data_IF_909528155255
#
_entry.id   IF_909528155255
#
_cell.length_a   1.000
_cell.length_b   1.000
_cell.length_c   1.000
_cell.angle_alpha   90.00
_cell.angle_beta   90.00
_cell.angle_gamma   90.00
#
_symmetry.space_group_name_H-M   'P 1'
#
loop_
_entity.id
_entity.type
_entity.pdbx_description
1 polymer ?
#
# COMPACT_ATOMS: atom_id res chain seq x y z
N UNK A 1 -22.61 -5.29 10.97
CA UNK A 1 -21.89 -4.18 11.91
C UNK A 1 -22.68 -3.23 11.58
N UNK A 2 -23.34 -2.36 12.67
CA UNK A 2 -24.71 -1.95 12.83
C UNK A 2 -24.62 -1.02 13.83
N UNK A 3 -23.63 0.44 13.08
CA UNK A 3 -23.53 1.50 14.26
C UNK A 3 -24.04 2.58 14.26
N UNK A 4 -25.21 2.97 13.44
CA UNK A 4 -25.76 4.35 13.03
C UNK A 4 -26.92 4.74 13.59
N UNK A 5 -27.43 4.24 14.50
CA UNK A 5 -28.69 4.58 14.49
C UNK A 5 -28.93 4.77 16.01
N UNK A 6 -28.84 5.79 16.37
CA UNK A 6 -29.23 6.03 17.81
C UNK A 6 -29.25 8.00 17.52
N UNK A 7 -30.57 7.82 17.68
CA UNK A 7 -31.11 9.88 17.35
C UNK A 7 -32.69 9.70 17.23
N UNK A 8 -33.17 10.25 18.13
CA UNK A 8 -34.88 10.82 17.92
C UNK A 8 -35.64 9.98 17.49
N UNK A 9 -36.68 9.50 18.53
CA UNK A 9 -37.98 9.53 18.25
C UNK A 9 -39.46 9.82 18.02
N UNK A 10 -40.14 10.32 17.30
CA UNK A 10 -41.51 10.47 17.23
C UNK A 10 -42.14 9.33 16.33
N UNK A 11 -43.15 8.78 17.31
CA UNK A 11 -44.11 8.10 16.92
C UNK A 11 -45.32 8.83 16.05
N UNK A 12 -45.44 7.48 14.97
CA UNK A 12 -46.94 7.88 14.01
C UNK A 12 -47.44 6.59 13.80
N UNK A 13 -48.56 5.65 14.32
CA UNK A 13 -48.98 4.21 14.16
C UNK A 13 -49.99 4.63 13.06
N UNK A 14 -50.35 3.89 12.14
CA UNK A 14 -51.70 3.61 11.58
C UNK A 14 -51.88 2.27 10.51
N UNK A 15 -52.36 1.55 10.01
CA UNK A 15 -52.33 -0.30 10.28
C UNK A 15 -52.83 -0.89 9.15
N UNK A 16 -51.98 -1.96 8.99
CA UNK A 16 -51.93 -3.14 7.95
C UNK A 16 -53.41 -3.72 7.28
N UNK A 17 -53.23 -3.84 5.48
CA UNK A 17 -53.94 -4.56 5.47
C UNK A 17 -53.14 -6.18 4.48
N UNK A 18 -53.93 -7.53 4.84
CA UNK A 18 -53.56 -8.56 4.42
C UNK A 18 -53.65 -9.06 2.81
N UNK A 19 -53.24 -10.07 2.83
CA UNK A 19 -54.14 -11.43 1.73
C UNK A 19 -52.65 -12.33 0.28
N UNK A 20 -52.38 -12.80 0.98
CA UNK A 20 -51.78 -14.22 0.14
C UNK A 20 -52.50 -14.35 -1.27
N UNK A 21 -51.74 -15.23 -2.16
CA UNK A 21 -51.01 -16.79 -1.91
C UNK A 21 -49.98 -17.29 -3.10
N UNK A 22 -49.24 -18.14 -2.85
CA UNK A 22 -48.92 -19.93 -3.11
C UNK A 22 -49.02 -19.79 -5.03
N UNK A 23 -47.92 -20.82 -5.39
CA UNK A 23 -47.83 -21.54 -6.82
C UNK A 23 -46.78 -21.47 -6.95
N UNK A 24 -45.91 -22.22 -6.66
CA UNK A 24 -44.48 -23.54 -7.70
C UNK A 24 -45.70 -24.45 -8.43
N UNK A 25 -44.72 -25.18 -9.65
CA UNK A 25 -44.11 -26.26 -8.75
C UNK A 25 -43.01 -26.57 -10.57
N UNK A 26 -41.97 -27.03 -9.99
CA UNK A 26 -41.18 -27.92 -11.13
C UNK A 26 -41.38 -29.44 -11.02
N UNK A 27 -41.43 -30.25 -11.71
CA UNK A 27 -39.47 -30.76 -11.91
C UNK A 27 -39.43 -31.46 -13.77
N UNK A 28 -38.25 -31.76 -14.35
CA UNK A 28 -37.07 -32.35 -13.81
C UNK A 28 -36.28 -33.17 -14.55
N UNK A 29 -34.89 -33.58 -14.43
CA UNK A 29 -34.17 -34.75 -15.06
C UNK A 29 -33.16 -34.65 -16.22
N UNK A 30 -32.06 -34.40 -15.44
CA UNK A 30 -30.43 -34.41 -16.11
C UNK A 30 -30.11 -35.85 -17.35
N UNK A 31 -29.04 -36.19 -17.02
CA UNK A 31 -28.13 -35.80 -16.57
C UNK A 31 -26.57 -36.35 -18.06
N UNK A 32 -25.28 -36.16 -17.41
CA UNK A 32 -23.94 -36.88 -17.58
C UNK A 32 -22.77 -35.42 -17.70
N UNK A 33 -21.74 -36.21 -17.96
CA UNK A 33 -20.73 -35.07 -18.32
C UNK A 33 -19.21 -35.47 -17.51
N UNK A 34 -18.19 -36.99 -17.37
CA UNK A 34 -17.36 -36.94 -16.63
C UNK A 34 -15.91 -35.97 -16.50
N UNK A 35 -15.51 -36.28 -15.58
CA UNK A 35 -13.89 -36.64 -15.24
C UNK A 35 -12.98 -34.85 -15.30
N UNK A 36 -11.99 -35.53 -13.94
CA UNK A 36 -10.63 -34.53 -14.14
C UNK A 36 -9.71 -34.76 -14.55
N UNK A 37 -8.65 -33.85 -15.37
CA UNK A 37 -6.86 -33.66 -15.67
C UNK A 37 -6.24 -33.41 -14.53
N UNK A 38 -5.69 -34.33 -13.65
CA UNK A 38 -4.28 -34.32 -13.06
C UNK A 38 -3.63 -35.23 -13.59
N UNK A 39 -2.01 -34.23 -14.27
CA UNK A 39 -1.12 -35.13 -15.06
C UNK A 39 -0.01 -34.13 -14.46
N UNK A 40 1.38 -33.82 -13.52
CA UNK A 40 2.11 -35.50 -13.13
C UNK A 40 3.32 -34.84 -12.85
N UNK A 41 3.57 -35.53 -11.63
CA UNK A 41 5.09 -35.47 -11.40
C UNK A 41 5.85 -36.04 -11.73
N UNK A 42 7.43 -35.78 -12.07
CA UNK A 42 7.95 -36.56 -12.73
C UNK A 42 9.76 -36.23 -12.07
N UNK A 43 10.08 -36.75 -11.53
CA UNK A 43 11.41 -36.75 -10.62
C UNK A 43 12.20 -38.16 -11.34
N UNK A 44 13.58 -37.67 -11.97
CA UNK A 44 14.81 -38.26 -12.09
C UNK A 44 16.41 -37.72 -12.08
N UNK A 45 17.08 -37.86 -11.02
CA UNK A 45 17.45 -38.90 -10.96
C UNK A 45 19.17 -38.55 -11.39
N UNK A 46 20.02 -38.99 -10.36
CA UNK A 46 21.22 -39.55 -10.42
C UNK A 46 22.08 -39.26 -11.86
N UNK A 47 23.76 -39.00 -11.63
CA UNK A 47 24.84 -39.91 -10.90
C UNK A 47 26.01 -39.39 -11.82
N UNK A 48 27.36 -39.25 -11.00
CA UNK A 48 28.32 -39.35 -11.35
C UNK A 48 29.37 -38.50 -10.20
N UNK A 49 30.19 -38.40 -9.51
CA UNK A 49 31.37 -39.85 -9.49
C UNK A 49 33.09 -39.14 -9.79
N UNK A 50 33.55 -38.54 -9.12
CA UNK A 50 34.80 -39.10 -7.83
C UNK A 50 35.98 -39.75 -8.64
N UNK A 51 36.83 -38.68 -8.96
CA UNK A 51 38.03 -39.71 -9.09
C UNK A 51 39.34 -38.81 -8.20
N UNK A 52 39.94 -39.69 -7.53
CA UNK A 52 41.16 -39.79 -6.59
C UNK A 52 42.70 -39.91 -6.80
N UNK A 53 43.39 -39.41 -6.87
CA UNK A 53 44.63 -39.68 -7.14
C UNK A 53 45.81 -39.69 -5.91
N UNK A 54 46.28 -40.53 -5.53
CA UNK A 54 46.99 -40.55 -4.64
C UNK A 54 48.49 -41.32 -4.67
N UNK A 55 49.19 -40.57 -4.79
CA UNK A 55 50.69 -41.89 -4.06
C UNK A 55 52.06 -41.28 -3.94
N UNK A 56 53.06 -41.10 -3.33
CA UNK A 56 53.63 -41.71 -2.27
C UNK A 56 54.87 -41.62 -2.51
N UNK A 57 55.92 -41.82 -1.61
CA UNK A 57 57.31 -42.18 -1.18
C UNK A 57 58.31 -42.06 -2.05
N UNK A 58 59.62 -42.14 -1.58
CA UNK A 58 60.25 -42.52 -0.35
C UNK A 58 61.95 -42.22 -0.36
N UNK A 59 62.54 -41.48 1.08
CA UNK A 59 63.22 -42.35 1.78
C UNK A 59 64.21 -42.87 0.95
N UNK A 60 65.93 -43.19 1.23
CA UNK A 60 66.54 -43.19 2.95
C UNK A 60 68.05 -43.31 2.38
N UNK A 61 68.74 -42.69 3.70
CA UNK A 61 70.12 -43.71 3.88
C UNK A 61 71.18 -43.29 3.43
N UNK A 62 72.93 -42.89 4.21
CA UNK A 62 73.42 -43.52 5.59
C UNK A 62 74.85 -42.82 5.26
N UNK A 63 75.15 -43.74 6.34
CA UNK A 63 76.39 -43.77 7.20
C UNK A 63 77.70 -42.90 7.67
N UNK A 64 78.32 -43.52 8.47
CA UNK A 64 79.33 -42.94 8.88
C UNK A 64 81.36 -43.08 9.40
N UNK A 65 81.84 -42.70 9.79
CA UNK A 65 82.17 -41.96 10.61
C UNK A 65 83.83 -41.12 10.05
N UNK A 66 84.37 -40.15 10.85
CA UNK A 66 85.98 -40.03 10.98
C UNK A 66 86.72 -38.80 11.83
N UNK A 67 87.45 -38.52 12.69
CA UNK A 67 88.48 -37.76 13.05
C UNK A 67 88.72 -36.77 12.91
N UNK A 68 88.91 -36.13 14.65
CA UNK A 68 89.81 -35.07 14.64
C UNK A 68 90.16 -33.61 13.92
N UNK A 69 89.89 -32.60 14.69
CA UNK A 69 90.36 -32.12 15.63
C UNK A 69 91.30 -30.74 14.58
N UNK A 70 91.37 -29.65 15.33
CA UNK A 70 91.82 -28.30 15.48
C UNK A 70 92.22 -27.76 13.97
N UNK A 71 91.20 -26.22 14.17
CA UNK A 71 91.94 -25.03 15.16
C UNK A 71 91.08 -23.79 14.70
N UNK A 72 90.39 -22.83 15.53
CA UNK A 72 89.71 -21.85 15.34
C UNK A 72 90.69 -20.53 14.98
N UNK A 73 91.00 -20.12 13.15
CA UNK A 73 91.46 -18.54 13.80
C UNK A 73 90.09 -17.58 12.97
N UNK A 74 89.19 -17.03 13.72
CA UNK A 74 87.91 -15.96 13.09
C UNK A 74 88.60 -14.76 11.97
N UNK A 75 88.87 -14.92 11.08
CA UNK A 75 89.05 -14.36 10.34
C UNK A 75 87.77 -12.77 10.09
N UNK A 76 87.89 -11.82 10.58
CA UNK A 76 86.85 -11.07 10.76
C UNK A 76 86.58 -10.35 9.61
N UNK A 77 85.49 -10.61 8.84
CA UNK A 77 84.68 -10.47 7.90
C UNK A 77 84.57 -8.58 7.10
N UNK A 78 85.17 -8.36 6.21
CA UNK A 78 84.89 -6.99 5.32
C UNK A 78 83.57 -6.34 5.33
N UNK A 79 83.46 -5.24 6.11
CA UNK A 79 82.32 -4.57 6.11
C UNK A 79 81.91 -4.42 5.42
N UNK A 80 80.43 -4.60 4.36
CA UNK A 80 79.88 -4.05 3.34
C UNK A 80 78.78 -3.07 4.08
N UNK A 81 78.21 -1.74 3.17
CA UNK A 81 77.44 -0.88 3.81
C UNK A 81 76.34 -1.63 3.56
N UNK A 82 75.29 -1.39 4.58
CA UNK A 82 73.94 -1.98 4.11
C UNK A 82 73.49 -0.94 3.31
N UNK A 83 72.56 -1.84 2.60
CA UNK A 83 71.84 -1.16 1.75
C UNK A 83 70.76 -0.01 2.62
N UNK A 84 70.23 1.14 2.00
CA UNK A 84 69.56 1.56 2.62
C UNK A 84 68.12 1.13 3.06
N UNK A 85 67.59 1.53 3.54
CA UNK A 85 66.11 1.07 4.34
C UNK A 85 64.78 1.65 3.78
N UNK A 86 64.55 1.22 2.44
CA UNK A 86 63.71 1.37 1.26
C UNK A 86 62.11 0.98 1.98
N UNK A 87 62.14 -0.35 2.55
CA UNK A 87 60.96 -0.91 2.94
C UNK A 87 60.16 -0.27 4.19
N UNK A 88 60.94 0.59 4.62
CA UNK A 88 59.49 1.48 5.86
C UNK A 88 58.32 2.13 5.26
N UNK A 89 58.82 2.88 4.01
CA UNK A 89 57.73 3.78 3.40
C UNK A 89 56.67 3.56 2.98
N UNK A 90 56.71 2.19 2.40
CA UNK A 90 56.19 1.31 1.67
C UNK A 90 54.85 1.26 2.33
N UNK A 91 55.42 0.77 3.07
CA UNK A 91 54.63 -0.04 4.72
C UNK A 91 54.11 0.55 5.14
N UNK A 92 54.56 2.12 5.58
CA UNK A 92 53.38 2.99 5.70
C UNK A 92 52.76 4.00 5.02
N UNK A 93 52.96 3.66 4.33
CA UNK A 93 52.01 4.40 2.92
C UNK A 93 50.88 3.03 3.49
N UNK A 94 50.85 1.64 3.03
CA UNK A 94 49.98 0.70 2.85
C UNK A 94 48.88 0.96 3.74
N UNK A 95 49.77 0.94 5.34
CA UNK A 95 48.77 1.08 6.50
C UNK A 95 47.99 2.80 6.54
N UNK A 96 48.90 3.48 6.12
CA UNK A 96 47.93 4.78 6.00
C UNK A 96 46.61 4.73 4.96
N UNK A 97 46.61 3.79 4.08
CA UNK A 97 45.38 4.52 2.90
C UNK A 97 44.56 2.85 3.36
N UNK A 98 45.27 1.96 3.79
CA UNK A 98 44.24 0.88 4.73
C UNK A 98 43.57 1.77 5.86
N UNK A 99 44.05 2.19 6.89
CA UNK A 99 43.13 3.05 7.58
C UNK A 99 42.48 4.52 7.11
N UNK A 100 42.70 5.24 6.06
CA UNK A 100 41.93 5.76 5.59
C UNK A 100 40.82 5.58 4.69
N UNK A 101 41.43 3.92 4.18
CA UNK A 101 39.92 3.33 4.14
C UNK A 101 39.01 2.84 4.74
N UNK A 102 39.21 2.46 5.95
CA UNK A 102 38.39 2.33 6.97
C UNK A 102 38.05 3.54 7.65
N UNK A 103 38.35 4.85 7.88
CA UNK A 103 38.49 5.63 8.19
C UNK A 103 36.90 6.27 7.73
N UNK A 104 37.43 6.45 6.31
CA UNK A 104 36.18 6.58 5.00
C UNK A 104 35.44 5.72 5.07
N UNK A 105 35.07 4.51 5.20
CA UNK A 105 33.98 3.52 5.35
C UNK A 105 33.35 3.57 6.42
N UNK A 106 33.78 3.79 7.38
CA UNK A 106 33.61 4.31 8.94
C UNK A 106 32.63 5.64 9.33
N UNK A 107 32.89 6.24 8.73
CA UNK A 107 32.77 7.83 8.21
C UNK A 107 30.81 8.05 7.73
N UNK A 108 31.18 6.81 6.34
CA UNK A 108 30.06 7.34 5.19
C UNK A 108 29.45 6.36 5.97
N UNK A 109 29.24 4.99 7.12
CA UNK A 109 28.35 4.35 7.45
C UNK A 109 27.92 4.98 8.98
N UNK A 110 28.42 5.81 9.40
CA UNK A 110 28.16 6.78 10.70
C UNK A 110 27.32 7.91 10.28
N UNK A 111 27.75 8.34 9.29
CA UNK A 111 26.82 9.94 8.52
C UNK A 111 25.69 8.89 7.59
N UNK A 112 25.25 7.58 7.73
CA UNK A 112 24.47 7.30 6.83
C UNK A 112 23.33 7.62 8.04
N UNK A 113 23.28 7.84 9.17
CA UNK A 113 22.24 7.81 10.51
C UNK A 113 21.99 9.39 10.42
N UNK A 114 22.37 10.30 10.45
CA UNK A 114 21.97 11.72 10.23
C UNK A 114 21.92 12.57 9.05
N UNK A 115 22.32 11.40 8.36
CA UNK A 115 22.19 12.40 6.63
C UNK A 115 20.13 11.73 6.56
N UNK A 116 20.15 10.54 6.71
CA UNK A 116 18.70 10.14 6.36
C UNK A 116 17.63 10.68 7.40
N UNK A 117 18.20 11.37 8.93
CA UNK A 117 17.14 12.40 9.27
C UNK A 117 16.72 13.61 8.98
N UNK A 118 18.05 13.83 7.96
CA UNK A 118 17.75 15.43 7.88
C UNK A 118 17.07 15.37 6.11
N UNK A 119 16.89 14.12 5.51
CA UNK A 119 16.23 13.86 3.75
C UNK A 119 14.60 13.84 4.56
N UNK A 120 14.08 12.81 5.76
CA UNK A 120 13.07 12.21 5.60
C UNK A 120 12.11 13.56 6.48
N UNK A 121 10.81 13.73 5.92
CA UNK A 121 9.67 14.44 6.26
C UNK A 121 9.42 13.62 7.92
N UNK A 122 9.17 15.36 8.74
CA UNK A 122 8.87 15.07 10.19
C UNK A 122 7.31 14.23 9.84
N UNK A 123 7.13 13.45 10.85
CA UNK A 123 5.94 12.71 11.37
C UNK A 123 4.82 13.58 11.09
N UNK A 124 3.61 13.52 10.38
CA UNK A 124 2.39 13.75 10.51
C UNK A 124 1.81 13.95 11.90
N UNK A 125 1.39 15.39 12.34
CA UNK A 125 0.96 15.44 13.84
C UNK A 125 0.00 14.97 14.30
N UNK A 126 -0.48 13.66 15.18
CA UNK A 126 -1.07 13.00 15.64
C UNK A 126 -0.95 11.75 14.57
N UNK A 127 -0.18 11.46 14.05
CA UNK A 127 0.18 10.35 13.53
C UNK A 127 1.82 9.93 13.28
N UNK A 128 2.05 8.18 13.47
CA UNK A 128 3.37 8.09 13.28
C UNK A 128 3.44 7.66 11.94
N UNK A 129 3.57 8.29 10.91
CA UNK A 129 3.34 7.92 9.63
C UNK A 129 4.31 9.76 8.84
N UNK A 130 4.45 9.34 7.53
CA UNK A 130 5.11 10.40 6.81
C UNK A 130 4.50 10.42 5.56
N UNK A 131 4.66 11.47 5.26
CA UNK A 131 4.27 11.12 3.46
C UNK A 131 5.72 10.87 2.83
N UNK A 132 4.93 9.68 1.83
CA UNK A 132 5.63 9.34 0.69
C UNK A 132 6.29 10.18 -0.50
N UNK A 133 6.74 10.04 -0.78
CA UNK A 133 7.87 10.82 -1.89
C UNK A 133 6.52 11.71 -2.87
N UNK A 134 5.86 10.82 -3.74
CA UNK A 134 4.50 11.34 -3.97
C UNK A 134 3.67 12.32 -3.64
N UNK A 135 4.07 12.50 -2.08
CA UNK A 135 2.92 13.36 -1.51
C UNK A 135 2.29 12.61 -0.36
N UNK A 136 1.75 11.29 -0.63
CA UNK A 136 0.93 10.34 -0.20
C UNK A 136 0.67 10.38 1.28
N UNK A 137 -0.14 10.25 1.90
CA UNK A 137 -0.15 9.63 3.72
C UNK A 137 -0.87 8.76 3.78
N UNK A 138 -0.37 7.78 3.82
CA UNK A 138 -1.22 6.22 4.09
C UNK A 138 -1.60 5.83 3.04
N UNK A 139 -1.32 5.96 1.72
CA UNK A 139 -1.71 5.63 0.45
C UNK A 139 -2.92 6.79 0.11
N UNK A 140 -3.12 7.76 0.73
CA UNK A 140 -4.23 8.69 0.37
C UNK A 140 -3.22 9.93 -0.14
N UNK A 141 -4.00 10.49 -1.48
CA UNK A 141 -3.31 11.90 -2.13
C UNK A 141 -3.85 12.97 -0.81
N UNK A 142 -3.12 14.24 -1.02
CA UNK A 142 -3.71 15.50 -0.48
C UNK A 142 -4.71 16.00 -1.05
N UNK A 143 -5.92 16.77 -0.25
CA UNK A 143 -6.99 17.12 -0.94
C UNK A 143 -7.03 18.34 -0.10
N UNK A 144 -7.43 19.81 -0.55
CA UNK A 144 -7.98 21.02 0.10
C UNK A 144 -9.49 20.68 0.41
N UNK A 145 -9.94 21.31 1.42
CA UNK A 145 -11.11 21.78 1.51
C UNK A 145 -11.72 22.56 0.98
N UNK A 146 -12.94 22.34 0.37
CA UNK A 146 -13.95 23.03 -0.45
C UNK A 146 -14.34 24.25 0.22
N UNK A 147 -14.15 25.43 -0.67
CA UNK A 147 -14.68 26.79 -0.26
C UNK A 147 -16.37 26.39 -0.11
N UNK A 148 -16.54 27.00 1.36
CA UNK A 148 -18.14 27.34 1.26
C UNK A 148 -19.08 27.69 0.54
N UNK A 149 -18.28 28.41 -0.41
CA UNK A 149 -19.16 29.69 -1.40
C UNK A 149 -19.46 28.64 -2.68
N UNK A 150 -18.44 27.40 -2.39
CA UNK A 150 -18.63 26.46 -3.60
C UNK A 150 -19.48 25.11 -3.23
N UNK A 151 -20.29 25.25 -2.01
CA UNK A 151 -20.95 24.27 -1.28
C UNK A 151 -22.45 24.98 -1.36
N UNK A 152 -23.57 23.03 -2.03
CA UNK A 152 -24.81 23.80 -1.58
C UNK A 152 -25.34 22.43 -1.51
N UNK A 153 -25.91 22.28 -0.70
CA UNK A 153 -27.54 21.78 0.28
C UNK A 153 -27.62 20.93 -0.66
N UNK A 154 -27.38 19.42 -0.58
CA UNK A 154 -28.13 18.40 -1.45
C UNK A 154 -28.85 18.22 -1.22
N UNK A 155 -28.94 17.46 0.15
CA UNK A 155 -29.75 16.77 0.83
C UNK A 155 -29.89 17.32 2.34
N UNK A 156 -31.08 16.89 3.45
CA UNK A 156 -30.54 17.22 4.55
C UNK A 156 -29.24 16.72 5.28
N UNK A 157 -28.35 18.10 5.98
CA UNK A 157 -26.92 17.55 6.34
C UNK A 157 -25.71 16.94 5.07
N UNK A 158 -26.28 16.83 3.86
CA UNK A 158 -25.23 16.60 2.87
C UNK A 158 -25.59 17.84 1.60
N UNK A 159 -23.99 18.15 1.54
CA UNK A 159 -23.52 19.46 1.07
C UNK A 159 -22.66 18.67 -0.25
N UNK A 160 -22.60 19.43 -1.43
CA UNK A 160 -21.55 18.88 -2.69
C UNK A 160 -20.97 19.89 -3.24
N UNK A 161 -20.05 20.23 -3.58
CA UNK A 161 -19.68 21.50 -4.55
C UNK A 161 -20.75 21.91 -5.77
N UNK A 162 -21.14 22.64 -6.30
CA UNK A 162 -22.05 23.16 -7.18
C UNK A 162 -22.40 21.77 -8.28
N UNK A 163 -21.48 21.92 -9.05
CA UNK A 163 -21.00 20.91 -10.67
C UNK A 163 -21.21 19.84 -10.09
N UNK A 164 -20.72 18.92 -9.10
CA UNK A 164 -20.82 17.74 -8.73
C UNK A 164 -22.52 17.39 -7.85
N UNK A 165 -23.12 18.53 -7.36
CA UNK A 165 -24.44 18.37 -6.85
C UNK A 165 -25.37 18.23 -8.56
N UNK A 166 -25.33 19.34 -9.16
CA UNK A 166 -25.88 19.21 -10.52
C UNK A 166 -25.58 17.94 -11.44
N UNK A 167 -24.78 17.31 -11.38
CA UNK A 167 -24.68 16.06 -12.05
C UNK A 167 -25.31 14.75 -10.99
N UNK A 168 -24.78 14.82 -9.71
CA UNK A 168 -25.37 13.76 -9.12
C UNK A 168 -26.58 14.18 -9.33
N UNK A 169 -27.50 14.88 -8.88
CA UNK A 169 -29.02 14.94 -9.21
C UNK A 169 -29.41 14.47 -10.46
N UNK A 170 -28.90 14.86 -11.83
CA UNK A 170 -29.31 13.81 -13.37
C UNK A 170 -28.79 12.69 -13.16
N UNK A 171 -27.63 11.71 -12.61
CA UNK A 171 -27.64 10.64 -12.46
C UNK A 171 -28.32 9.86 -11.20
N UNK A 172 -29.16 10.48 -10.16
CA UNK A 172 -29.96 9.81 -9.74
C UNK A 172 -31.66 9.78 -10.42
N UNK A 173 -31.83 10.79 -11.30
CA UNK A 173 -32.85 10.87 -12.26
C UNK A 173 -32.70 9.88 -12.78
N UNK A 174 -31.64 9.71 -13.74
CA UNK A 174 -31.46 8.72 -14.95
C UNK A 174 -31.76 7.20 -14.28
N UNK A 175 -31.23 6.77 -13.00
CA UNK A 175 -31.14 5.85 -12.41
C UNK A 175 -32.63 5.58 -11.86
N UNK A 176 -33.19 6.31 -11.58
CA UNK A 176 -34.88 6.55 -10.92
C UNK A 176 -35.90 6.03 -11.93
N UNK A 177 -35.17 6.76 -13.30
CA UNK A 177 -36.12 6.01 -14.49
C UNK A 177 -35.64 4.36 -14.88
N UNK A 178 -34.71 3.97 -15.01
CA UNK A 178 -34.51 2.38 -14.72
C UNK A 178 -34.77 1.66 -13.79
N UNK A 179 -35.73 2.14 -12.76
CA UNK A 179 -36.23 1.42 -11.86
C UNK A 179 -35.15 1.40 -10.26
N UNK A 180 -33.97 1.89 -10.84
CA UNK A 180 -32.99 2.14 -9.59
C UNK A 180 -32.81 3.49 -8.75
N UNK A 181 -32.56 2.96 -7.28
CA UNK A 181 -33.16 4.02 -6.47
C UNK A 181 -31.22 4.07 -5.77
N UNK A 182 -30.67 5.41 -6.02
CA UNK A 182 -29.48 5.82 -5.57
C UNK A 182 -29.71 6.70 -4.03
N UNK A 183 -29.03 6.22 -3.18
CA UNK A 183 -28.90 6.90 -2.02
C UNK A 183 -27.95 7.60 -1.63
N UNK A 184 -27.91 8.80 -1.36
CA UNK A 184 -26.70 9.37 -0.76
C UNK A 184 -26.49 9.16 0.53
N UNK A 185 -25.36 8.17 0.98
CA UNK A 185 -25.09 7.82 2.35
C UNK A 185 -23.94 9.26 3.14
N UNK A 186 -23.23 10.04 2.59
CA UNK A 186 -22.12 10.98 2.92
C UNK A 186 -21.74 11.19 1.45
N UNK A 187 -21.29 13.06 1.86
CA UNK A 187 -20.88 14.03 0.88
C UNK A 187 -19.86 14.52 1.40
N UNK A 188 -20.02 16.25 1.36
CA UNK A 188 -18.63 17.20 1.86
C UNK A 188 -18.59 16.41 3.11
N UNK A 189 -17.07 16.50 3.59
CA UNK A 189 -16.61 16.28 4.90
C UNK A 189 -15.81 17.52 5.33
N UNK A 190 -15.88 17.94 6.12
CA UNK A 190 -14.66 19.61 6.58
C UNK A 190 -13.79 18.31 7.11
N UNK A 191 -12.37 19.34 6.98
CA UNK A 191 -11.64 18.51 7.60
C UNK A 191 -11.64 18.53 8.60
N UNK A 192 -11.75 19.38 10.03
CA UNK A 192 -12.61 18.85 11.03
C UNK A 192 -12.98 17.64 11.72
N UNK A 193 -14.42 17.58 10.94
CA UNK A 193 -15.34 16.45 10.93
C UNK A 193 -14.34 15.33 10.71
N UNK A 194 -13.64 15.28 9.63
CA UNK A 194 -12.87 14.15 9.08
C UNK A 194 -11.83 13.55 10.00
N UNK A 195 -11.23 14.65 10.97
CA UNK A 195 -10.23 14.77 12.24
C UNK A 195 -11.07 13.53 13.21
N UNK A 196 -12.23 14.35 13.02
CA UNK A 196 -13.27 13.28 14.47
C UNK A 196 -13.50 11.65 14.26
N UNK A 197 -13.89 11.68 12.70
CA UNK A 197 -14.12 10.57 11.99
C UNK A 197 -12.77 9.55 12.50
N UNK A 198 -11.52 10.25 12.28
CA UNK A 198 -10.32 9.28 11.69
C UNK A 198 -9.65 9.14 13.44
N UNK A 199 -10.12 10.24 14.47
CA UNK A 199 -9.44 9.78 15.81
C UNK A 199 -10.24 9.24 16.46
N UNK A 200 -11.98 9.39 16.52
CA UNK A 200 -12.74 9.58 17.59
C UNK A 200 -13.74 8.33 17.24
N UNK A 201 -14.39 8.06 16.18
CA UNK A 201 -15.15 6.81 15.76
C UNK A 201 -14.06 6.23 14.83
N UNK A 202 -13.35 5.99 14.41
CA UNK A 202 -12.22 5.09 13.73
C UNK A 202 -11.53 4.31 14.56
N UNK A 203 -11.13 5.12 16.32
CA UNK A 203 -10.02 4.39 16.95
C UNK A 203 -10.18 3.61 17.43
N UNK A 204 -10.78 2.30 16.77
CA UNK A 204 -10.25 1.04 17.91
C UNK A 204 -9.15 0.94 18.37
N UNK A 205 -9.17 0.22 19.97
CA UNK A 205 -8.39 -0.01 20.65
C UNK A 205 -7.92 -1.17 20.04
N UNK A 206 -6.39 -0.32 19.79
CA UNK A 206 -4.77 -0.99 19.36
C UNK A 206 -4.45 -1.10 17.69
N UNK A 207 -5.95 -0.52 16.78
CA UNK A 207 -5.41 -0.41 15.85
C UNK A 207 -4.24 0.71 15.07
N UNK A 208 -3.56 0.20 14.30
CA UNK A 208 -2.42 1.09 13.70
C UNK A 208 -2.87 2.49 12.77
N UNK A 209 -2.35 3.19 12.90
CA UNK A 209 -2.58 4.69 12.07
C UNK A 209 -2.74 3.78 10.36
N UNK A 210 -2.29 2.94 9.95
CA UNK A 210 -2.15 2.09 8.97
C UNK A 210 -3.44 0.99 8.60
N UNK A 211 -3.54 0.41 9.60
CA UNK A 211 -4.92 -0.19 9.48
C UNK A 211 -5.98 1.02 9.47
N UNK A 212 -6.30 1.61 10.18
CA UNK A 212 -7.29 2.65 9.95
C UNK A 212 -7.27 3.78 8.74
N UNK A 213 -6.43 4.03 8.45
CA UNK A 213 -6.12 4.36 6.61
C UNK A 213 -6.76 3.96 5.76
N UNK A 214 -6.67 2.44 5.71
CA UNK A 214 -7.03 1.12 4.83
C UNK A 214 -8.46 1.63 4.51
N UNK A 215 -9.40 2.23 5.36
CA UNK A 215 -10.94 1.89 5.65
C UNK A 215 -11.11 3.56 6.07
N UNK A 216 -10.30 4.53 6.23
CA UNK A 216 -10.37 6.13 6.17
C UNK A 216 -9.69 6.65 6.28
N UNK A 217 -9.59 7.87 5.46
CA UNK A 217 -8.56 9.04 4.83
C UNK A 217 -8.04 9.63 6.35
N UNK A 218 -6.94 10.04 6.42
CA UNK A 218 -6.34 11.03 6.92
C UNK A 218 -6.87 11.86 7.36
N UNK A 219 -7.36 12.95 8.10
CA UNK A 219 -7.69 14.50 7.67
C UNK A 219 -7.40 15.05 6.68
N UNK A 220 -7.22 16.06 5.99
CA UNK A 220 -6.75 16.33 4.91
C UNK A 220 -6.56 15.56 3.67
N UNK A 221 -6.29 14.42 4.13
CA UNK A 221 -6.33 13.65 2.73
C UNK A 221 -7.57 12.64 2.06
N UNK A 222 -8.96 13.18 2.53
CA UNK A 222 -10.09 12.96 1.85
C UNK A 222 -11.07 13.09 0.70
N UNK A 223 -11.33 12.39 -0.10
CA UNK A 223 -11.87 12.97 -1.37
C UNK A 223 -12.80 13.96 -1.05
N UNK A 224 -13.65 13.40 -0.07
CA UNK A 224 -15.07 14.13 0.79
C UNK A 224 -15.18 15.54 0.80
N UNK A 225 -13.22 16.07 1.21
CA UNK A 225 -13.15 17.18 1.60
C UNK A 225 -13.49 18.09 0.84
N UNK A 226 -13.29 17.70 -0.71
CA UNK A 226 -13.19 18.79 -2.42
C UNK A 226 -14.75 18.61 -2.18
N UNK A 227 -15.52 18.43 -1.73
CA UNK A 227 -17.05 18.34 -1.83
C UNK A 227 -17.58 17.72 -3.62
N UNK A 228 -16.29 17.10 -4.17
CA UNK A 228 -16.55 16.05 -5.22
C UNK A 228 -16.99 14.84 -5.74
N UNK A 229 -16.81 13.98 -4.05
CA UNK A 229 -16.85 12.66 -3.33
C UNK A 229 -18.10 12.70 -2.60
N UNK A 230 -19.31 11.26 -3.48
CA UNK A 230 -20.34 10.95 -2.56
C UNK A 230 -20.07 9.46 -2.05
N UNK A 231 -20.59 8.95 -1.30
CA UNK A 231 -21.03 7.74 -0.50
C UNK A 231 -22.23 7.26 -1.38
N UNK A 232 -22.66 6.39 -2.16
CA UNK A 232 -23.82 5.88 -2.92
C UNK A 232 -24.27 4.42 -1.82
N UNK A 233 -25.41 4.54 -1.97
CA UNK A 233 -26.49 3.07 -1.79
C UNK A 233 -27.13 2.75 -2.45
N UNK A 234 -27.69 1.53 -2.40
CA UNK A 234 -29.09 1.38 -2.86
C UNK A 234 -30.17 0.98 -1.92
N UNK A 235 -31.17 1.87 -2.33
CA UNK A 235 -32.72 2.06 -1.81
C UNK A 235 -32.79 0.82 -1.43
N UNK A 236 -33.30 -0.37 -2.60
CA UNK A 236 -33.38 -1.49 -2.53
C UNK A 236 -32.69 -2.34 -1.64
N UNK A 237 -31.58 -1.97 -1.11
CA UNK A 237 -31.04 -2.85 -0.27
C UNK A 237 -29.80 -2.23 0.45
N UNK A 238 -30.65 -1.66 1.39
CA UNK A 238 -30.02 -0.67 2.73
C UNK A 238 -28.88 -1.55 3.45
N UNK A 239 -29.15 -2.52 3.59
CA UNK A 239 -28.33 -3.81 4.29
C UNK A 239 -26.52 -3.72 3.89
N UNK A 240 -26.42 -3.39 2.76
CA UNK A 240 -25.31 -3.87 1.84
C UNK A 240 -24.23 -2.10 1.62
N UNK A 241 -25.16 -1.26 2.22
CA UNK A 241 -24.66 -0.09 2.22
C UNK A 241 -23.24 0.60 3.20
N UNK A 242 -22.25 0.43 2.03
CA UNK A 242 -20.86 1.17 3.02
C UNK A 242 -20.21 -0.07 3.53
N UNK A 243 -20.71 -1.23 2.80
CA UNK A 243 -19.94 -2.52 2.28
C UNK A 243 -19.58 -3.49 1.17
N UNK A 244 -18.78 -3.69 1.03
CA UNK A 244 -18.00 -4.71 -0.47
C UNK A 244 -19.28 -5.27 -1.30
N UNK A 245 -20.26 -6.05 -0.26
CA UNK A 245 -21.16 -6.55 -0.54
C UNK A 245 -22.22 -5.45 -1.56
N UNK A 246 -22.40 -4.27 -1.28
CA UNK A 246 -22.86 -3.07 -2.29
C UNK A 246 -22.84 -3.14 -3.88
N UNK A 247 -21.43 -4.25 -4.35
CA UNK A 247 -21.28 -4.58 -6.12
C UNK A 247 -22.52 -5.11 -6.32
N UNK A 248 -22.48 -6.23 -5.51
CA UNK A 248 -24.14 -6.95 -5.84
C UNK A 248 -25.23 -6.64 -6.20
N UNK A 249 -25.69 -5.10 -5.75
CA UNK A 249 -26.76 -4.66 -6.02
C UNK A 249 -26.97 -4.42 -7.22
N UNK A 250 -28.52 -4.02 -7.45
CA UNK A 250 -28.42 -3.36 -8.93
C UNK A 250 -28.67 -1.59 -8.58
N UNK A 251 -28.24 -1.50 -7.66
CA UNK A 251 -27.48 0.14 -8.00
C UNK A 251 -25.92 -0.03 -8.64
N UNK A 252 -25.40 -0.78 -7.54
CA UNK A 252 -24.00 -0.37 -8.16
C UNK A 252 -23.94 -0.92 -9.42
N UNK A 253 -24.23 -2.13 -10.13
CA UNK A 253 -24.32 -2.55 -11.75
C UNK A 253 -24.70 -1.35 -12.34
N UNK A 254 -25.83 -0.53 -11.91
CA UNK A 254 -26.29 0.84 -12.83
C UNK A 254 -24.91 1.84 -12.37
N UNK A 255 -24.48 1.91 -10.98
CA UNK A 255 -23.49 2.66 -11.64
C UNK A 255 -21.87 2.70 -12.73
N UNK A 256 -21.86 1.09 -12.27
CA UNK A 256 -20.55 0.57 -13.24
C UNK A 256 -20.74 0.76 -14.82
N UNK A 257 -21.98 0.70 -15.00
CA UNK A 257 -22.20 1.28 -16.54
C UNK A 257 -22.47 2.29 -16.96
N UNK A 258 -22.96 3.29 -16.42
CA UNK A 258 -23.69 4.89 -16.31
C UNK A 258 -23.19 5.93 -15.74
N UNK A 259 -22.91 5.50 -14.52
CA UNK A 259 -21.82 7.05 -13.65
C UNK A 259 -20.76 7.81 -14.71
N UNK A 260 -19.97 7.19 -15.34
CA UNK A 260 -19.09 7.91 -16.09
C UNK A 260 -19.89 8.99 -17.17
N UNK A 261 -20.81 8.36 -17.79
CA UNK A 261 -21.67 9.66 -18.34
C UNK A 261 -22.38 10.61 -17.74
N UNK A 262 -22.00 11.18 -16.25
CA UNK A 262 -22.31 12.16 -15.73
C UNK A 262 -21.05 12.37 -14.67
N UNK A 263 -19.81 12.05 -15.91
CA UNK A 263 -18.17 12.52 -14.67
C UNK A 263 -18.13 11.99 -13.56
N UNK A 264 -19.16 10.57 -13.32
CA UNK A 264 -18.45 9.96 -12.14
C UNK A 264 -17.67 9.26 -12.53
N UNK A 265 -16.51 8.70 -11.38
CA UNK A 265 -15.44 7.62 -11.55
C UNK A 265 -15.45 7.10 -9.88
N UNK A 266 -15.51 5.72 -10.52
CA UNK A 266 -15.16 4.97 -8.78
C UNK A 266 -13.96 5.04 -8.40
N UNK A 267 -13.50 5.66 -6.99
CA UNK A 267 -12.32 6.24 -6.88
C UNK A 267 -11.71 5.11 -6.19
N UNK A 268 -12.34 4.18 -5.84
CA UNK A 268 -11.05 2.99 -4.81
C UNK A 268 -11.50 1.55 -5.39
N UNK A 269 -11.83 0.93 -6.51
CA UNK A 269 -11.99 -0.23 -6.92
C UNK A 269 -10.91 -1.75 -6.38
N UNK A 270 -11.12 -2.68 -6.51
CA UNK A 270 -10.50 -3.61 -6.04
C UNK A 270 -9.14 -3.83 -6.43
N UNK A 271 -8.17 -3.61 -5.85
CA UNK A 271 -6.35 -3.72 -6.56
C UNK A 271 -6.00 -2.08 -6.77
N UNK A 272 -6.82 -1.07 -5.86
CA UNK A 272 -6.30 0.05 -6.82
C UNK A 272 -4.79 0.42 -6.03
N UNK A 273 -3.85 0.86 -6.53
CA UNK A 273 -3.09 1.24 -6.83
C UNK A 273 -2.09 2.17 -5.12
N UNK A 274 -3.40 2.42 -4.79
CA UNK A 274 -3.25 3.66 -3.77
C UNK A 274 -3.23 2.73 -2.28
N UNK A 275 -3.65 1.33 -2.77
CA UNK A 275 -3.48 0.25 -1.43
C UNK A 275 -4.39 0.80 -0.23
N UNK A 276 -5.91 1.44 -0.37
CA UNK A 276 -7.14 1.83 -0.01
C UNK A 276 -7.54 0.77 -0.12
N UNK A 277 -8.79 0.21 0.98
CA UNK A 277 -9.16 -0.84 0.69
C UNK A 277 -10.31 -0.54 -0.76
N UNK A 278 -11.36 -1.84 -0.86
CA UNK A 278 -12.20 -1.55 -1.65
C UNK A 278 -13.30 -1.17 -1.11
N UNK A 279 -13.73 0.70 -2.11
CA UNK A 279 -14.94 0.98 -1.93
C UNK A 279 -15.67 1.11 -2.56
N UNK A 280 -16.89 0.07 -3.18
CA UNK A 280 -17.69 0.12 -4.13
C UNK A 280 -18.92 1.64 -4.09
N UNK A 281 -18.93 1.54 -3.02
CA UNK A 281 -19.71 3.10 -2.69
C UNK A 281 -19.33 4.49 -2.81
N UNK A 282 -17.87 4.51 -3.04
CA UNK A 282 -17.08 5.68 -3.00
C UNK A 282 -17.33 6.34 -4.63
N UNK A 283 -17.87 7.48 -5.14
CA UNK A 283 -18.17 7.78 -5.83
C UNK A 283 -17.06 9.05 -5.88
N UNK A 284 -16.10 9.65 -7.14
CA UNK A 284 -15.97 11.46 -7.44
C UNK A 284 -16.35 11.86 -8.40
N UNK A 285 -16.64 12.74 -8.85
CA UNK A 285 -16.98 13.67 -9.79
C UNK A 285 -15.72 14.34 -10.56
N UNK A 286 -15.52 13.90 -11.53
CA UNK A 286 -14.48 14.69 -12.43
C UNK A 286 -14.81 15.46 -13.40
N UNK A 287 -15.92 16.05 -13.55
CA UNK A 287 -16.84 16.96 -14.96
C UNK A 287 -15.93 18.33 -15.37
N UNK A 288 -15.20 18.78 -14.35
CA UNK A 288 -14.73 20.21 -14.30
C UNK A 288 -12.88 19.88 -14.43
N UNK A 289 -12.38 21.09 -15.06
CA UNK A 289 -11.29 21.33 -15.09
C UNK A 289 -10.83 20.76 -13.44
N UNK A 290 -11.20 21.97 -12.65
CA UNK A 290 -10.70 22.07 -11.38
C UNK A 290 -10.64 20.27 -10.48
N UNK A 291 -12.04 20.04 -10.37
CA UNK A 291 -11.75 18.33 -10.33
C UNK A 291 -10.88 17.79 -10.86
N UNK A 292 -10.85 17.59 -11.95
CA UNK A 292 -9.89 16.64 -13.04
C UNK A 292 -8.58 16.97 -12.55
N UNK A 293 -8.20 18.13 -12.39
CA UNK A 293 -6.56 18.74 -11.85
C UNK A 293 -6.55 17.51 -10.49
N UNK A 294 -7.66 18.12 -9.31
CA UNK A 294 -7.47 17.47 -7.90
C UNK A 294 -7.41 15.74 -7.84
N UNK A 295 -7.48 15.08 -8.96
CA UNK A 295 -7.56 13.55 -9.33
C UNK A 295 -6.96 13.26 -10.06
N UNK A 296 -6.37 14.12 -10.94
CA UNK A 296 -5.34 13.76 -11.60
C UNK A 296 -3.44 12.96 -11.22
N UNK A 297 -3.51 13.04 -10.13
CA UNK A 297 -2.37 12.51 -9.54
C UNK A 297 -2.98 10.71 -9.35
N UNK A 298 -3.87 10.54 -8.79
CA UNK A 298 -4.85 9.74 -8.49
C UNK A 298 -5.05 8.16 -9.75
N UNK A 299 -5.53 9.36 -10.98
CA UNK A 299 -5.85 8.82 -12.08
C UNK A 299 -4.50 8.16 -12.89
N UNK A 300 -3.20 8.97 -12.65
CA UNK A 300 -1.85 8.91 -12.84
C UNK A 300 -1.45 7.30 -12.04
N UNK A 301 -1.09 7.51 -11.03
CA UNK A 301 -1.12 6.06 -10.30
C UNK A 301 -2.23 5.10 -10.84
N UNK A 302 -3.31 5.42 -11.30
CA UNK A 302 -3.89 4.19 -11.56
C UNK A 302 -3.91 3.22 -13.54
N UNK A 303 -2.66 4.39 -13.97
CA UNK A 303 -2.61 3.61 -15.23
C UNK A 303 -1.53 2.87 -15.50
#
# INVERSE_FOLDING_TARGET
>A
MDWLSRGTGIAASIPAARGRGTGAPTPGWGPQGSSPIALRRSALLRNNRLDSGRNISSAAGSDVPASRVAEDIPMARRMQPAPPRRASLRRRLSWLLLACGLFSGSAVLLARGPLRSVLTPPPVAGLNARLSRDGRLLGHFPYPEASAANLVTFAPGQQLHRDAAEALGAMQRAAALDGVGLVVLSAFRSIALQNRIFFDVKAERNQTSLTRARVSAPPGFSEHSTGYAVDLGDASAPATNLSPSFDQTAAFRWLAANAARFHFQLSFPEGNPQGVSYEPWHWRYEGTTEALRLFEPAQRLAR
#
